data_IF_892733453034
#
_entry.id   IF_892733453034
#
_cell.length_a   1.000
_cell.length_b   1.000
_cell.length_c   1.000
_cell.angle_alpha   90.00
_cell.angle_beta   90.00
_cell.angle_gamma   90.00
#
_symmetry.space_group_name_H-M   'P 1'
#
loop_
_entity.id
_entity.type
_entity.pdbx_description
1 polymer ?
#
# COMPACT_ATOMS: atom_id res chain seq x y z
N UNK A 1 -13.48 10.90 2.65
CA UNK A 1 -13.36 10.13 3.57
C UNK A 1 -12.02 8.93 3.32
N UNK A 2 -12.23 8.48 2.33
CA UNK A 2 -11.56 7.04 1.63
C UNK A 2 -9.98 7.98 1.01
N UNK A 3 -10.45 8.85 0.50
CA UNK A 3 -9.19 9.48 0.07
C UNK A 3 -8.49 8.10 -1.42
N UNK A 4 -10.14 8.56 -2.15
CA UNK A 4 -9.50 7.25 -3.46
C UNK A 4 -8.50 7.97 -4.70
N UNK A 5 -7.81 7.57 -4.85
CA UNK A 5 -7.02 8.16 -6.29
C UNK A 5 -7.88 7.77 -7.24
N UNK A 6 -7.97 9.22 -7.96
CA UNK A 6 -8.62 9.61 -9.05
C UNK A 6 -7.68 9.33 -10.24
N UNK A 7 -7.97 8.67 -10.98
CA UNK A 7 -6.79 7.83 -12.07
C UNK A 7 -7.40 9.18 -13.84
N UNK A 8 -8.77 9.21 -14.19
CA UNK A 8 -9.58 9.39 -14.59
C UNK A 8 -10.66 10.25 -14.52
N UNK A 9 -10.79 11.50 -15.03
CA UNK A 9 -11.82 12.46 -14.59
C UNK A 9 -12.43 13.65 -15.88
N UNK A 10 -14.00 12.88 -16.10
CA UNK A 10 -15.11 13.05 -16.91
C UNK A 10 -15.98 13.68 -16.32
N UNK A 11 -16.68 14.84 -16.22
CA UNK A 11 -17.61 15.50 -15.75
C UNK A 11 -18.35 17.09 -16.75
N UNK A 12 -19.37 17.24 -16.87
CA UNK A 12 -19.64 18.50 -16.97
C UNK A 12 -19.73 19.46 -15.85
N UNK A 13 -19.61 21.23 -16.70
CA UNK A 13 -19.39 21.99 -15.55
C UNK A 13 -20.32 22.30 -14.73
N UNK A 14 -21.84 21.87 -15.37
CA UNK A 14 -22.76 21.76 -14.90
C UNK A 14 -23.10 20.80 -13.48
N UNK A 15 -23.07 19.79 -13.89
CA UNK A 15 -22.28 18.58 -12.81
C UNK A 15 -22.05 19.05 -11.41
N UNK A 16 -20.42 19.63 -12.22
CA UNK A 16 -19.43 19.89 -10.77
C UNK A 16 -19.90 20.99 -10.36
N UNK A 17 -20.95 22.23 -10.89
CA UNK A 17 -21.17 22.83 -10.08
C UNK A 17 -21.95 22.73 -9.14
N UNK A 18 -23.35 22.09 -9.62
CA UNK A 18 -24.52 21.54 -8.74
C UNK A 18 -23.66 20.51 -7.27
N UNK A 19 -22.52 19.53 -7.62
CA UNK A 19 -21.76 19.50 -6.69
C UNK A 19 -20.79 19.08 -6.29
N UNK A 20 -20.63 20.43 -5.33
CA UNK A 20 -19.56 21.15 -5.38
C UNK A 20 -18.06 19.94 -4.37
N UNK A 21 -18.82 19.36 -3.13
CA UNK A 21 -18.22 18.17 -3.13
C UNK A 21 -17.61 17.04 -4.08
N UNK A 22 -18.14 16.62 -5.35
CA UNK A 22 -17.37 16.07 -5.96
C UNK A 22 -16.66 16.78 -6.90
N UNK A 23 -16.78 18.06 -6.93
CA UNK A 23 -15.91 19.03 -7.61
C UNK A 23 -14.42 19.33 -7.02
N UNK A 24 -14.12 18.88 -5.40
CA UNK A 24 -13.12 18.66 -5.41
C UNK A 24 -12.33 17.98 -5.46
N UNK A 25 -13.38 16.29 -5.62
CA UNK A 25 -11.95 14.79 -5.71
C UNK A 25 -11.65 15.24 -7.12
N UNK A 26 -12.26 16.26 -8.32
CA UNK A 26 -11.76 16.54 -9.51
C UNK A 26 -10.76 17.41 -9.50
N UNK A 27 -10.51 17.84 -8.39
CA UNK A 27 -9.36 19.00 -7.75
C UNK A 27 -8.26 18.29 -7.08
N UNK A 28 -8.46 17.19 -6.97
CA UNK A 28 -7.25 16.38 -5.93
C UNK A 28 -7.49 17.21 -4.19
N UNK A 29 -8.66 17.37 -4.22
CA UNK A 29 -8.82 18.49 -3.20
C UNK A 29 -9.54 17.73 -1.85
N UNK A 30 -8.59 16.80 -1.48
CA UNK A 30 -9.56 15.88 -0.41
C UNK A 30 -9.53 16.36 1.19
N UNK A 31 -10.50 15.95 1.47
CA UNK A 31 -10.73 16.75 3.09
C UNK A 31 -9.89 16.43 4.27
N UNK A 32 -8.65 16.85 4.30
CA UNK A 32 -7.31 16.33 5.75
C UNK A 32 -7.74 16.94 7.02
N UNK A 33 -7.84 16.24 7.71
CA UNK A 33 -8.09 16.41 9.39
C UNK A 33 -7.98 14.85 10.01
N UNK A 34 -7.85 15.31 11.34
CA UNK A 34 -7.60 14.22 12.33
C UNK A 34 -8.95 13.51 12.99
N UNK A 35 -9.59 14.53 13.28
CA UNK A 35 -10.65 14.04 14.11
C UNK A 35 -11.57 13.09 13.60
N UNK A 36 -12.15 13.56 12.31
CA UNK A 36 -13.06 12.44 11.78
C UNK A 36 -12.70 11.11 11.06
N UNK A 37 -12.95 10.10 12.03
CA UNK A 37 -11.80 8.87 11.68
C UNK A 37 -13.10 7.53 10.81
N UNK A 38 -14.35 8.05 11.23
CA UNK A 38 -15.57 7.25 10.77
C UNK A 38 -16.63 7.86 10.29
N UNK A 39 -17.48 7.04 8.89
CA UNK A 39 -18.29 7.74 8.45
C UNK A 39 -19.16 6.61 8.19
N UNK A 40 -20.42 6.83 8.98
CA UNK A 40 -21.67 6.11 8.56
C UNK A 40 -23.38 7.50 8.10
N UNK A 41 -23.65 6.47 6.98
CA UNK A 41 -24.35 7.67 6.22
C UNK A 41 -25.41 6.34 5.44
N UNK A 42 -26.69 6.97 5.70
CA UNK A 42 -28.07 6.41 5.02
C UNK A 42 -27.96 7.04 3.45
N UNK A 43 -27.71 6.37 2.25
CA UNK A 43 -28.12 7.07 1.33
C UNK A 43 -29.14 6.18 0.87
N UNK A 44 -30.01 7.20 -0.16
CA UNK A 44 -31.32 6.74 -1.08
C UNK A 44 -31.51 6.98 -2.11
N UNK A 45 -31.28 5.54 -3.56
CA UNK A 45 -31.09 6.08 -4.77
C UNK A 45 -32.82 6.86 -5.08
N UNK A 46 -32.85 7.19 -6.33
CA UNK A 46 -33.77 7.76 -6.71
C UNK A 46 -35.29 6.91 -6.81
N UNK A 47 -34.74 5.42 -6.89
CA UNK A 47 -36.37 4.62 -6.56
C UNK A 47 -36.24 4.58 -5.01
N UNK A 48 -35.70 5.32 -4.16
CA UNK A 48 -36.35 5.16 -2.94
C UNK A 48 -35.38 3.35 -2.29
N UNK A 49 -34.56 3.07 -3.09
CA UNK A 49 -34.07 2.09 -2.36
C UNK A 49 -32.93 2.75 -1.55
N UNK A 50 -33.15 2.00 0.00
CA UNK A 50 -32.17 2.76 1.29
C UNK A 50 -30.89 2.03 1.22
N UNK A 51 -29.80 2.37 1.10
CA UNK A 51 -28.34 1.77 1.50
C UNK A 51 -27.84 2.59 2.62
N UNK A 52 -26.99 1.73 3.77
CA UNK A 52 -26.08 2.16 4.27
C UNK A 52 -24.37 2.42 4.21
N UNK A 53 -24.29 3.44 4.08
CA UNK A 53 -22.39 3.49 3.53
C UNK A 53 -21.80 3.71 4.78
N UNK A 54 -20.98 3.01 4.95
CA UNK A 54 -19.85 2.96 5.96
C UNK A 54 -18.38 3.12 5.32
N UNK A 55 -17.55 4.15 5.83
CA UNK A 55 -16.33 4.54 5.43
C UNK A 55 -15.24 4.38 6.73
N UNK A 56 -14.09 4.29 6.68
CA UNK A 56 -13.06 4.46 7.84
C UNK A 56 -11.85 5.07 7.40
N UNK A 57 -11.20 5.74 8.02
CA UNK A 57 -9.90 6.05 7.30
C UNK A 57 -8.86 5.31 8.06
N UNK A 58 -7.32 5.25 7.43
CA UNK A 58 -6.54 4.15 7.66
C UNK A 58 -5.62 4.43 9.42
N UNK A 59 -6.14 5.21 10.01
CA UNK A 59 -5.76 5.34 11.24
C UNK A 59 -7.10 4.98 12.15
N UNK A 60 -8.07 4.28 11.24
CA UNK A 60 -8.77 3.61 12.79
C UNK A 60 -8.53 2.39 12.53
N UNK A 61 -7.98 1.90 13.86
CA UNK A 61 -7.33 0.15 13.12
C UNK A 61 -8.19 -0.55 14.24
N UNK A 62 -9.49 -0.68 13.13
CA UNK A 62 -10.91 -1.72 13.74
C UNK A 62 -10.50 -2.72 12.68
N UNK A 63 -11.32 -4.11 13.03
CA UNK A 63 -11.97 -4.61 11.84
C UNK A 63 -13.65 -4.39 11.79
N UNK A 64 -13.82 -3.47 10.64
CA UNK A 64 -15.30 -3.06 10.40
C UNK A 64 -16.55 -3.88 10.10
N UNK A 65 -16.19 -4.97 9.99
CA UNK A 65 -17.05 -6.16 10.00
C UNK A 65 -17.51 -6.65 11.01
N UNK A 66 -16.69 -6.69 12.46
CA UNK A 66 -16.77 -7.34 13.65
C UNK A 66 -16.86 -6.13 14.17
N UNK A 67 -16.43 -5.22 14.34
CA UNK A 67 -16.23 -4.33 15.66
C UNK A 67 -17.71 -2.87 14.52
N UNK A 68 -18.50 -2.68 13.23
CA UNK A 68 -19.33 -1.74 13.10
C UNK A 68 -19.93 -2.12 12.28
N UNK A 69 -19.96 -3.00 11.57
CA UNK A 69 -21.31 -4.12 10.64
C UNK A 69 -22.26 -5.08 11.28
N UNK A 70 -21.50 -5.84 11.94
CA UNK A 70 -22.72 -6.68 13.38
C UNK A 70 -23.59 -5.86 14.09
N UNK A 71 -23.27 -4.27 14.78
CA UNK A 71 -23.64 -3.89 15.71
C UNK A 71 -24.90 -2.88 14.94
N UNK A 72 -24.40 -2.66 13.50
CA UNK A 72 -25.91 -2.04 12.85
C UNK A 72 -26.65 -2.91 12.25
N UNK A 73 -26.02 -3.90 11.46
CA UNK A 73 -26.56 -4.58 11.32
C UNK A 73 -27.78 -5.96 12.21
N UNK A 74 -26.73 -5.77 13.31
CA UNK A 74 -27.86 -6.73 14.54
C UNK A 74 -27.82 -8.33 14.08
N UNK A 75 -26.59 -9.06 13.55
CA UNK A 75 -26.55 -10.22 12.69
C UNK A 75 -24.98 -10.57 12.65
N UNK A 76 -25.23 -12.12 13.06
CA UNK A 76 -23.56 -12.84 12.42
C UNK A 76 -23.40 -12.76 10.59
N UNK A 77 -22.33 -12.34 10.61
CA UNK A 77 -21.54 -12.21 9.32
C UNK A 77 -20.40 -13.15 8.49
N UNK A 78 -21.06 -13.85 7.45
CA UNK A 78 -19.88 -14.38 6.43
C UNK A 78 -19.53 -13.61 5.91
N UNK A 79 -17.77 -13.58 5.58
CA UNK A 79 -16.99 -12.08 4.73
C UNK A 79 -16.41 -13.06 3.88
N UNK A 80 -16.55 -12.86 2.73
CA UNK A 80 -15.31 -13.09 1.28
C UNK A 80 -14.50 -11.76 1.54
N UNK A 81 -13.39 -11.94 1.76
CA UNK A 81 -12.48 -10.32 1.19
C UNK A 81 -11.20 -11.44 0.89
N UNK A 82 -10.01 -10.56 0.13
CA UNK A 82 -8.67 -11.01 -0.22
C UNK A 82 -8.08 -11.55 0.56
N UNK A 83 -7.30 -12.74 1.48
CA UNK A 83 -6.98 -13.29 2.33
C UNK A 83 -5.21 -13.24 1.67
N UNK A 84 -4.60 -12.98 0.97
CA UNK A 84 -3.54 -13.01 0.17
C UNK A 84 -2.59 -11.47 0.00
N UNK A 85 -3.12 -10.96 1.02
CA UNK A 85 -3.46 -9.29 1.09
C UNK A 85 -1.34 -9.35 1.70
N UNK A 86 -1.11 -7.92 1.86
CA UNK A 86 0.11 -7.58 2.69
C UNK A 86 -0.14 -7.32 4.26
N UNK A 87 0.42 -8.06 4.95
CA UNK A 87 -0.14 -8.52 6.32
C UNK A 87 -0.74 -9.64 6.90
N UNK A 88 -1.11 -10.49 7.99
CA UNK A 88 -1.56 -11.40 8.85
C UNK A 88 -3.21 -11.19 8.40
N UNK A 89 -3.90 -12.29 8.50
CA UNK A 89 -5.09 -12.76 7.80
C UNK A 89 -5.97 -12.12 9.51
N UNK A 90 -6.77 -11.33 9.52
CA UNK A 90 -7.42 -11.37 10.80
C UNK A 90 -8.33 -12.90 10.91
N UNK A 91 -8.44 -13.29 12.63
CA UNK A 91 -9.17 -14.57 13.02
C UNK A 91 -10.37 -14.61 12.59
N UNK A 92 -11.63 -15.56 12.87
CA UNK A 92 -12.77 -15.15 13.39
C UNK A 92 -12.99 -14.49 14.56
N UNK A 93 -14.05 -13.79 14.10
CA UNK A 93 -14.53 -13.18 15.73
C UNK A 93 -15.57 -13.82 16.06
N UNK A 94 -15.29 -14.45 17.39
CA UNK A 94 -16.36 -15.57 17.88
C UNK A 94 -16.74 -15.29 19.29
N UNK A 95 -16.05 -13.97 19.67
CA UNK A 95 -16.23 -13.51 21.45
C UNK A 95 -17.05 -12.21 21.33
N UNK A 96 -17.96 -11.85 20.41
CA UNK A 96 -18.34 -10.88 20.52
C UNK A 96 -20.22 -11.36 20.34
N UNK A 97 -20.89 -10.06 20.64
CA UNK A 97 -22.52 -10.22 20.61
C UNK A 97 -23.17 -11.23 19.12
N UNK A 98 -21.73 -10.67 18.22
CA UNK A 98 -22.49 -11.36 16.73
C UNK A 98 -20.90 -11.98 16.02
N UNK A 99 -21.24 -12.98 15.61
CA UNK A 99 -20.12 -13.35 15.00
C UNK A 99 -19.80 -13.54 13.54
N UNK A 100 -18.30 -13.09 13.25
CA UNK A 100 -17.68 -12.97 11.60
C UNK A 100 -16.91 -13.91 11.73
N UNK A 101 -17.27 -14.65 10.61
CA UNK A 101 -16.54 -16.10 9.68
C UNK A 101 -16.38 -15.84 8.38
N UNK A 102 -14.63 -16.01 8.11
CA UNK A 102 -14.31 -15.73 6.88
C UNK A 102 -14.81 -16.88 5.96
N UNK A 103 -14.91 -16.59 4.50
CA UNK A 103 -15.58 -17.76 3.19
C UNK A 103 -13.97 -18.27 3.21
N UNK A 104 -14.54 -19.68 2.89
CA UNK A 104 -12.72 -20.27 2.21
C UNK A 104 -12.86 -20.55 0.92
N UNK A 105 -14.27 -20.30 0.87
CA UNK A 105 -14.51 -21.17 -1.15
C UNK A 105 -16.15 -20.51 -1.22
N UNK A 106 -16.37 -20.39 -2.50
CA UNK A 106 -17.52 -20.00 -3.05
C UNK A 106 -18.10 -20.54 -4.28
N UNK A 107 -19.36 -21.01 -4.00
CA UNK A 107 -20.22 -21.67 -4.78
C UNK A 107 -21.37 -21.23 -5.52
N UNK A 108 -20.83 -21.39 -7.14
CA UNK A 108 -22.03 -20.48 -7.74
C UNK A 108 -22.74 -21.76 -8.32
N UNK A 109 -23.91 -21.76 -8.14
CA UNK A 109 -24.77 -23.16 -8.66
C UNK A 109 -25.31 -22.29 -10.11
N UNK A 110 -25.01 -22.59 -11.45
CA UNK A 110 -25.99 -22.59 -12.62
C UNK A 110 -27.37 -23.10 -12.81
N UNK A 111 -27.08 -24.40 -12.47
CA UNK A 111 -28.30 -25.14 -12.50
C UNK A 111 -28.30 -26.67 -11.57
N UNK A 112 -29.10 -27.34 -11.87
CA UNK A 112 -29.59 -28.44 -11.23
C UNK A 112 -27.52 -29.30 -10.92
N UNK A 113 -26.71 -29.45 -12.13
CA UNK A 113 -26.20 -29.97 -12.30
C UNK A 113 -24.63 -29.50 -12.33
N UNK A 114 -25.09 -27.97 -13.08
CA UNK A 114 -23.43 -27.07 -12.70
C UNK A 114 -23.22 -26.36 -11.99
N UNK A 115 -22.58 -26.34 -11.89
CA UNK A 115 -21.56 -24.90 -10.59
C UNK A 115 -20.47 -24.65 -10.97
N UNK A 116 -20.01 -23.15 -10.48
CA UNK A 116 -18.62 -23.10 -10.56
C UNK A 116 -17.83 -22.55 -8.99
N UNK A 117 -16.81 -23.65 -8.37
CA UNK A 117 -16.53 -23.10 -7.63
C UNK A 117 -14.86 -22.52 -7.70
N UNK A 118 -14.88 -21.89 -6.20
CA UNK A 118 -13.59 -21.18 -6.61
C UNK A 118 -13.20 -20.51 -4.88
N UNK A 119 -11.96 -21.09 -4.47
CA UNK A 119 -11.08 -20.28 -3.57
C UNK A 119 -11.00 -19.01 -3.51
N UNK A 120 -11.31 -18.20 -1.90
CA UNK A 120 -11.32 -17.05 -1.65
C UNK A 120 -10.06 -16.82 -2.44
N UNK A 121 -8.44 -17.33 -2.68
CA UNK A 121 -7.12 -16.77 -2.83
C UNK A 121 -7.25 -16.81 -4.32
N UNK A 122 -8.59 -16.84 -4.99
CA UNK A 122 -8.94 -16.93 -6.57
C UNK A 122 -9.38 -15.71 -7.13
N UNK A 123 -9.96 -14.67 -6.07
CA UNK A 123 -10.87 -13.84 -5.96
C UNK A 123 -10.96 -12.47 -5.44
N UNK A 124 -10.83 -11.34 -5.83
CA UNK A 124 -10.63 -10.19 -4.74
C UNK A 124 -11.49 -9.41 -4.73
N UNK A 125 -12.81 -10.00 -5.01
CA UNK A 125 -14.29 -9.47 -4.11
C UNK A 125 -14.10 -9.31 -2.78
N UNK A 126 -14.74 -8.55 -2.46
CA UNK A 126 -15.31 -7.94 -0.92
C UNK A 126 -16.40 -7.86 -0.53
N UNK A 127 -16.95 -8.97 -0.05
CA UNK A 127 -18.96 -8.98 0.28
C UNK A 127 -18.51 -9.42 1.73
N UNK A 128 -19.86 -9.33 2.17
CA UNK A 128 -20.64 -10.04 3.56
C UNK A 128 -21.78 -10.15 3.11
N UNK A 129 -22.46 -11.32 3.40
CA UNK A 129 -23.52 -11.55 4.19
C UNK A 129 -23.71 -11.42 5.74
N UNK A 130 -25.07 -10.88 5.89
CA UNK A 130 -25.95 -11.71 7.00
C UNK A 130 -26.76 -12.64 7.04
N UNK A 131 -26.31 -13.55 7.83
CA UNK A 131 -26.84 -15.31 8.93
C UNK A 131 -28.10 -15.13 8.05
N UNK A 132 -29.29 -14.66 8.94
CA UNK A 132 -30.44 -14.14 9.45
C UNK A 132 -30.77 -13.25 8.40
N UNK A 133 -30.70 -12.09 8.31
CA UNK A 133 -31.06 -11.00 7.78
C UNK A 133 -31.14 -11.12 6.36
N UNK A 134 -31.71 -10.26 5.54
CA UNK A 134 -31.53 -10.59 3.69
C UNK A 134 -30.52 -9.15 3.62
N UNK A 135 -29.56 -8.65 4.26
CA UNK A 135 -28.48 -8.11 3.79
C UNK A 135 -27.04 -8.58 3.70
N UNK A 136 -27.21 -8.03 2.21
CA UNK A 136 -25.91 -7.81 1.89
C UNK A 136 -24.98 -6.25 1.88
N UNK A 137 -23.27 -6.81 2.02
CA UNK A 137 -22.50 -5.67 2.00
C UNK A 137 -21.69 -5.77 1.09
N UNK A 138 -21.25 -5.17 0.20
CA UNK A 138 -20.26 -4.95 -0.65
C UNK A 138 -19.01 -3.80 -0.31
N UNK A 139 -17.57 -3.72 -0.69
CA UNK A 139 -16.68 -2.84 -0.42
C UNK A 139 -15.38 -3.08 -0.95
N UNK A 140 -14.55 -2.72 -0.06
CA UNK A 140 -13.18 -2.20 -0.95
C UNK A 140 -12.21 -2.79 0.41
N UNK A 141 -12.92 -3.29 1.17
CA UNK A 141 -11.39 -3.66 2.19
C UNK A 141 -11.62 -5.12 2.86
N UNK A 142 -10.12 -5.56 3.20
CA UNK A 142 -10.39 -7.41 2.89
C UNK A 142 -10.25 -7.32 4.89
N UNK A 143 -10.49 -7.97 5.28
CA UNK A 143 -10.07 -8.88 6.44
C UNK A 143 -8.59 -8.86 6.87
N UNK A 144 -7.73 -8.39 6.73
CA UNK A 144 -6.69 -8.71 6.77
C UNK A 144 -5.91 -7.40 7.88
N UNK A 145 -5.09 -7.86 8.24
CA UNK A 145 -4.24 -6.62 9.77
C UNK A 145 -3.45 -5.45 8.98
N UNK A 146 -3.89 -4.65 8.85
CA UNK A 146 -3.00 -3.38 8.46
C UNK A 146 -1.91 -3.66 9.28
N UNK A 147 -0.92 -4.10 8.31
CA UNK A 147 0.27 -3.94 9.21
C UNK A 147 1.01 -3.13 8.68
N UNK A 148 1.77 -2.04 9.09
CA UNK A 148 2.57 -1.02 9.40
C UNK A 148 3.77 -1.59 9.16
N UNK A 149 4.25 -1.69 8.15
CA UNK A 149 5.58 -1.91 7.61
C UNK A 149 6.30 -1.07 7.93
N UNK A 150 6.91 -0.80 9.61
CA UNK A 150 8.02 0.34 9.26
C UNK A 150 9.17 -0.49 8.71
N UNK A 151 9.11 -1.24 7.51
CA UNK A 151 10.18 -2.00 7.31
C UNK A 151 10.76 -1.24 6.01
N UNK A 152 11.43 -1.04 5.73
CA UNK A 152 11.89 -0.34 4.30
C UNK A 152 12.48 -1.53 3.76
N UNK A 153 11.85 -1.54 2.49
CA UNK A 153 12.11 -2.57 1.72
C UNK A 153 13.59 -2.88 1.28
N UNK A 154 14.01 -2.15 1.35
CA UNK A 154 16.00 -2.06 1.11
C UNK A 154 16.70 -2.92 2.31
N UNK A 155 16.44 -2.62 3.46
CA UNK A 155 17.08 -3.00 4.67
C UNK A 155 16.19 -4.44 5.24
N UNK A 156 15.33 -4.67 4.99
CA UNK A 156 13.81 -5.82 5.21
C UNK A 156 13.88 -6.68 4.83
N UNK A 157 14.10 -6.68 2.98
CA UNK A 157 13.68 -7.88 2.20
C UNK A 157 15.01 -7.73 1.27
N UNK A 158 15.71 -6.96 0.68
CA UNK A 158 17.00 -6.92 -0.38
C UNK A 158 18.17 -7.63 0.10
N UNK A 159 18.43 -6.51 1.27
CA UNK A 159 19.70 -6.86 1.99
C UNK A 159 19.52 -8.68 2.36
N UNK A 160 18.61 -9.19 2.41
CA UNK A 160 18.51 -10.65 3.32
C UNK A 160 18.46 -11.39 1.42
N UNK A 161 17.52 -10.95 0.66
CA UNK A 161 18.08 -11.71 -0.59
C UNK A 161 19.33 -11.75 -1.33
N UNK A 162 19.94 -10.15 -1.48
CA UNK A 162 21.13 -10.11 -1.94
C UNK A 162 22.16 -11.15 -0.86
N UNK A 163 22.00 -10.83 0.08
CA UNK A 163 22.91 -11.20 0.97
C UNK A 163 24.39 -10.40 0.57
N UNK A 164 24.11 -8.95 1.27
CA UNK A 164 25.20 -7.61 0.95
C UNK A 164 24.58 -6.12 1.49
N UNK A 165 25.71 -5.47 1.58
CA UNK A 165 25.22 -4.22 1.33
C UNK A 165 24.67 -3.51 0.36
N UNK A 166 23.78 -2.19 0.98
CA UNK A 166 23.30 -1.77 -0.11
C UNK A 166 23.39 -0.15 -0.10
N UNK A 167 23.55 0.08 -1.03
CA UNK A 167 24.29 1.36 -1.33
C UNK A 167 22.49 2.30 -2.41
N UNK A 168 21.67 3.22 -1.90
CA UNK A 168 20.46 3.21 -2.22
C UNK A 168 19.71 5.27 -2.56
N UNK A 169 20.07 4.89 -4.63
CA UNK A 169 18.82 6.44 -4.51
C UNK A 169 17.48 6.15 -4.69
N UNK A 170 17.08 6.95 -3.63
CA UNK A 170 15.59 7.55 -3.71
C UNK A 170 15.55 9.10 -3.49
N UNK A 171 14.05 9.28 -3.99
CA UNK A 171 13.70 10.53 -4.07
C UNK A 171 13.50 10.51 -2.32
N UNK A 172 14.19 12.14 -1.73
CA UNK A 172 14.03 12.04 -0.31
C UNK A 172 13.48 13.58 -0.05
N UNK A 173 12.34 14.09 -0.98
CA UNK A 173 11.62 15.26 -0.68
C UNK A 173 9.93 14.83 -0.68
N UNK A 174 9.77 13.59 -0.10
CA UNK A 174 8.52 12.93 0.00
C UNK A 174 8.06 13.36 1.51
N UNK A 175 6.65 12.99 1.61
CA UNK A 175 5.88 13.39 2.77
C UNK A 175 6.29 12.17 4.01
N UNK A 176 6.55 13.01 5.44
CA UNK A 176 7.27 11.86 6.43
C UNK A 176 8.32 12.15 6.72
N UNK A 177 9.21 11.41 7.75
CA UNK A 177 10.51 11.42 7.52
C UNK A 177 11.38 11.01 6.81
N UNK A 178 12.85 11.50 6.84
CA UNK A 178 13.85 10.61 5.49
C UNK A 178 14.47 9.66 6.64
N UNK A 179 14.07 8.37 5.94
CA UNK A 179 14.94 6.93 6.78
C UNK A 179 16.18 7.31 6.62
N UNK A 180 16.98 7.00 8.43
CA UNK A 180 17.89 6.77 8.53
C UNK A 180 18.86 5.87 7.89
N UNK A 181 20.01 5.79 7.15
CA UNK A 181 20.80 4.61 6.89
C UNK A 181 20.95 3.36 7.98
N UNK A 182 20.76 2.13 7.77
CA UNK A 182 20.80 1.50 8.46
C UNK A 182 22.04 1.14 8.72
N UNK A 183 22.63 1.20 9.48
CA UNK A 183 24.09 0.66 10.29
C UNK A 183 24.33 -0.60 11.26
N UNK A 184 23.16 -1.07 11.33
CA UNK A 184 22.95 -2.35 12.96
C UNK A 184 22.51 -3.38 12.13
N UNK A 185 21.88 -3.66 11.03
CA UNK A 185 21.74 -4.63 10.73
C UNK A 185 22.41 -5.59 10.18
N UNK A 186 22.40 -6.54 9.55
CA UNK A 186 23.33 -7.61 9.15
C UNK A 186 24.43 -7.18 8.10
N UNK A 187 23.31 -6.68 6.57
CA UNK A 187 23.79 -5.80 6.37
C UNK A 187 23.46 -4.28 6.14
N UNK A 188 24.32 -3.39 5.90
CA UNK A 188 24.27 -2.00 5.86
C UNK A 188 23.32 -1.37 4.77
N UNK A 189 22.64 -0.62 5.01
CA UNK A 189 21.93 0.39 4.39
C UNK A 189 21.94 1.59 4.27
N UNK A 190 22.68 2.48 2.73
CA UNK A 190 23.00 4.17 3.10
C UNK A 190 22.47 4.78 1.91
N UNK A 191 22.55 5.47 1.99
CA UNK A 191 21.36 6.64 1.42
C UNK A 191 22.80 7.61 0.21
N UNK A 192 22.52 7.43 -1.18
CA UNK A 192 22.88 8.24 -1.93
C UNK A 192 22.90 9.60 -1.75
N UNK A 193 23.81 10.83 -1.36
CA UNK A 193 23.88 11.59 -1.27
C UNK A 193 23.36 12.70 -2.42
N UNK A 194 24.34 12.73 -3.34
CA UNK A 194 24.33 13.16 -4.62
C UNK A 194 25.10 11.98 -5.71
N UNK A 195 24.74 12.40 -7.20
CA UNK A 195 24.82 11.31 -8.51
C UNK A 195 25.67 12.72 -9.20
N UNK A 196 26.67 11.68 -9.30
CA UNK A 196 28.08 12.05 -10.37
C UNK A 196 28.15 11.80 -11.76
N UNK A 197 27.99 12.16 -12.27
CA UNK A 197 28.30 11.56 -14.28
C UNK A 197 29.61 12.63 -14.57
N UNK A 198 30.26 11.40 -14.80
CA UNK A 198 31.56 11.85 -15.61
C UNK A 198 31.39 12.15 -17.43
N UNK A 199 31.39 12.98 -18.28
CA UNK A 199 30.95 13.36 -19.15
C UNK A 199 32.73 12.71 -20.02
N UNK A 200 33.62 13.44 -19.61
CA UNK A 200 34.86 13.12 -19.80
C UNK A 200 35.96 13.56 -18.42
N UNK A 201 37.10 13.83 -18.59
CA UNK A 201 38.35 13.52 -18.00
C UNK A 201 38.11 14.76 -17.02
N UNK A 202 37.22 16.17 -18.22
CA UNK A 202 37.66 17.31 -17.24
C UNK A 202 35.77 17.95 -16.54
N UNK A 203 35.08 17.05 -17.65
CA UNK A 203 33.75 17.87 -17.46
C UNK A 203 33.04 16.43 -16.85
N UNK A 204 31.95 17.19 -15.49
CA UNK A 204 30.81 16.49 -14.99
C UNK A 204 29.28 16.83 -14.76
N UNK A 205 28.53 16.02 -14.79
CA UNK A 205 26.78 17.09 -14.01
C UNK A 205 27.30 15.88 -12.89
N UNK A 206 26.78 16.99 -11.76
CA UNK A 206 26.53 16.54 -10.44
C UNK A 206 25.07 17.12 -9.21
N UNK A 207 24.40 16.25 -9.08
CA UNK A 207 22.79 16.94 -9.28
C UNK A 207 22.68 16.17 -7.72
N UNK A 208 22.08 16.48 -6.54
CA UNK A 208 21.38 15.76 -5.18
C UNK A 208 20.23 15.09 -5.36
N UNK A 209 20.39 14.06 -4.23
CA UNK A 209 19.22 13.05 -4.89
C UNK A 209 17.99 13.71 -3.98
N UNK A 210 18.02 14.68 -4.02
CA UNK A 210 16.31 15.70 -3.99
C UNK A 210 16.00 16.56 -5.03
N UNK A 211 16.94 16.01 -6.49
CA UNK A 211 16.73 16.63 -7.49
C UNK A 211 16.79 15.55 -8.61
N UNK A 212 16.50 13.87 -8.17
CA UNK A 212 16.82 12.67 -9.11
C UNK A 212 15.34 12.44 -8.25
N UNK A 213 14.59 11.56 -9.33
CA UNK A 213 13.42 10.62 -8.72
C UNK A 213 13.60 9.36 -9.02
N UNK A 214 14.79 8.70 -9.64
CA UNK A 214 15.51 7.73 -9.45
C UNK A 214 15.29 7.28 -8.66
N UNK A 215 15.14 5.60 -8.65
CA UNK A 215 15.09 4.63 -7.65
C UNK A 215 15.73 3.31 -7.33
N UNK A 216 16.86 3.02 -7.37
CA UNK A 216 17.66 2.08 -7.57
C UNK A 216 18.55 1.86 -6.21
N UNK A 217 19.10 0.64 -5.95
CA UNK A 217 20.21 -0.27 -5.13
C UNK A 217 20.86 -0.74 -5.84
N UNK A 218 22.59 -0.47 -5.35
CA UNK A 218 23.35 -1.16 -5.76
C UNK A 218 23.97 -1.76 -4.74
N UNK A 219 24.16 -3.19 -4.91
CA UNK A 219 24.87 -4.13 -3.81
C UNK A 219 26.67 -3.63 -3.64
N UNK A 220 27.44 -3.77 -2.51
CA UNK A 220 28.32 -3.46 -2.34
C UNK A 220 29.64 -4.04 -2.40
N UNK A 221 29.47 -5.48 -2.50
CA UNK A 221 30.32 -6.66 -2.55
C UNK A 221 30.01 -7.44 -4.44
N UNK A 222 28.75 -7.61 -3.71
CA UNK A 222 28.53 -8.15 -5.51
C UNK A 222 27.89 -7.47 -6.72
N UNK A 223 28.23 -8.10 -7.60
CA UNK A 223 27.69 -7.20 -9.31
C UNK A 223 25.92 -6.60 -9.50
N UNK A 224 25.13 -6.84 -8.26
CA UNK A 224 23.56 -6.68 -8.26
C UNK A 224 23.23 -5.46 -8.64
N UNK A 225 22.65 -5.16 -9.44
CA UNK A 225 21.60 -3.92 -9.28
C UNK A 225 20.50 -3.80 -9.31
N UNK A 226 19.67 -3.01 -8.50
CA UNK A 226 18.06 -3.37 -8.07
C UNK A 226 17.94 -1.88 -9.06
N UNK A 227 16.54 -1.60 -9.64
CA UNK A 227 15.50 -0.49 -9.88
C UNK A 227 14.16 -1.12 -9.14
N UNK A 228 13.87 0.23 -8.18
CA UNK A 228 12.76 -0.15 -7.56
C UNK A 228 11.73 1.10 -8.15
N UNK A 229 10.35 1.03 -7.09
CA UNK A 229 9.34 2.20 -7.30
C UNK A 229 9.16 2.75 -5.70
N UNK A 230 9.85 2.34 -4.86
CA UNK A 230 9.89 2.82 -3.43
C UNK A 230 10.98 3.94 -3.01
N UNK A 231 11.01 5.23 -2.28
CA UNK A 231 11.75 6.36 -1.32
C UNK A 231 11.50 4.86 -0.14
N UNK A 232 13.15 5.98 0.69
CA UNK A 232 13.58 5.75 1.90
C UNK A 232 12.80 6.86 2.61
N UNK A 233 11.99 6.81 2.70
CA UNK A 233 10.94 7.89 3.35
C UNK A 233 9.61 7.28 4.25
N UNK A 234 9.55 7.42 5.62
CA UNK A 234 8.44 6.97 6.31
C UNK A 234 6.76 7.06 5.23
N UNK A 235 6.60 7.80 4.73
CA UNK A 235 5.51 7.61 3.90
C UNK A 235 5.43 6.17 3.06
N UNK A 236 6.19 6.08 2.86
CA UNK A 236 6.24 4.84 2.31
C UNK A 236 6.24 2.86 2.48
N UNK A 237 6.02 3.56 3.95
CA UNK A 237 5.78 2.24 4.83
C UNK A 237 4.45 1.95 4.63
N UNK A 238 3.30 2.75 4.09
CA UNK A 238 1.99 2.32 3.37
C UNK A 238 1.68 2.21 2.38
N UNK A 239 2.73 1.89 1.47
CA UNK A 239 2.69 1.62 -0.46
C UNK A 239 3.01 0.68 -0.81
N UNK A 240 2.29 0.60 -0.89
CA UNK A 240 3.09 -1.27 -1.82
C UNK A 240 3.99 -1.13 -3.23
N UNK A 241 5.24 -1.44 -3.26
CA UNK A 241 6.21 -1.43 -4.15
C UNK A 241 6.57 -2.48 -4.20
N UNK A 242 7.79 -2.29 -5.75
CA UNK A 242 8.48 -3.32 -6.17
C UNK A 242 9.85 -2.97 -6.48
N UNK A 243 10.80 -4.16 -6.44
CA UNK A 243 12.40 -4.12 -6.45
C UNK A 243 12.68 -5.09 -7.87
N UNK A 244 13.40 -5.14 -9.05
CA UNK A 244 13.35 -5.35 -10.18
C UNK A 244 15.35 -5.56 -9.72
N UNK A 245 15.90 -7.08 -9.35
CA UNK A 245 17.00 -6.94 -9.43
C UNK A 245 18.02 -7.85 -10.34
N UNK A 246 19.24 -7.47 -10.57
CA UNK A 246 19.70 -8.19 -11.94
C UNK A 246 21.25 -8.33 -11.35
N UNK A 247 21.95 -9.39 -12.01
CA UNK A 247 23.77 -9.38 -11.75
C UNK A 247 24.03 -8.57 -12.95
N UNK A 248 24.60 -7.80 -12.91
CA UNK A 248 25.75 -7.35 -14.12
C UNK A 248 26.46 -6.34 -13.53
N UNK A 249 27.47 -6.70 -14.06
CA UNK A 249 29.02 -5.80 -13.24
C UNK A 249 29.07 -4.67 -14.17
N UNK A 250 28.94 -4.60 -15.24
CA UNK A 250 28.84 -3.29 -15.50
C UNK A 250 28.04 -2.31 -15.22
N UNK A 251 27.16 -2.48 -15.11
CA UNK A 251 25.32 -1.77 -14.66
C UNK A 251 25.53 -1.00 -13.37
N UNK A 252 26.18 -2.36 -12.48
CA UNK A 252 26.53 -1.65 -11.04
C UNK A 252 27.38 -1.34 -10.67
N UNK A 253 28.81 -1.37 -11.27
CA UNK A 253 30.20 -0.27 -11.55
C UNK A 253 29.73 0.97 -11.66
N UNK A 254 29.25 0.88 -13.05
CA UNK A 254 28.84 2.25 -13.64
C UNK A 254 28.09 2.79 -12.23
N UNK A 255 27.18 2.46 -11.87
CA UNK A 255 26.00 3.40 -10.73
C UNK A 255 26.99 3.44 -9.88
N UNK A 256 27.70 2.57 -9.22
CA UNK A 256 28.48 2.69 -7.86
C UNK A 256 29.61 3.93 -7.70
N UNK A 257 30.23 4.21 -9.27
CA UNK A 257 30.99 5.52 -9.71
C UNK A 257 30.13 6.49 -9.84
N UNK A 258 28.88 6.74 -10.10
CA UNK A 258 28.26 7.81 -9.66
C UNK A 258 28.01 8.42 -8.97
N UNK A 259 27.46 7.36 -7.49
CA UNK A 259 26.93 7.38 -6.04
C UNK A 259 28.16 7.90 -5.44
N UNK A 260 27.83 9.41 -5.05
CA UNK A 260 28.73 10.17 -3.72
C UNK A 260 27.78 10.06 -2.85
N UNK A 261 28.52 9.12 -1.13
CA UNK A 261 27.71 8.62 -0.40
C UNK A 261 28.26 8.93 0.93
N UNK A 262 27.90 9.83 1.88
CA UNK A 262 28.08 10.05 3.08
C UNK A 262 27.78 8.88 4.22
N UNK A 263 28.49 7.96 4.52
CA UNK A 263 27.78 6.27 4.66
C UNK A 263 27.06 6.68 6.33
N UNK A 264 27.87 7.56 6.87
CA UNK A 264 27.53 7.66 8.51
C UNK A 264 28.06 6.54 9.32
N UNK A 265 27.99 5.54 8.36
CA UNK A 265 28.07 4.03 9.34
C UNK A 265 29.57 4.06 9.68
N UNK A 266 29.87 3.42 10.97
CA UNK A 266 31.12 2.65 10.79
C UNK A 266 31.60 1.43 9.69
N UNK A 267 32.90 1.67 9.67
CA UNK A 267 33.70 0.92 8.61
C UNK A 267 33.59 -0.58 9.30
N UNK A 268 32.80 -1.78 8.95
CA UNK A 268 32.63 -2.88 9.38
C UNK A 268 34.45 -3.73 8.86
N UNK A 269 35.33 -4.06 10.14
CA UNK A 269 36.42 -4.80 9.27
C UNK A 269 36.07 -6.15 9.88
#
# INVERSE_FOLDING_TARGET
>A
MQYANVYDKGSSMAMRQRHAQMDLLFKDSFIRGRTMRLSIVDVTSLGGKRFLSVAKRANLEVDIYSSILTGQIKDDLVVQSWRNGAGDRLPNDCNSNYTVTDVDSVKLNLDQSRFIAFDTTEDHSKWAIAVDKPTFCLGSMNRMVCVKHHDDIYSSILTGQIKDDLVVQSWRNGAGDRLPNDCNSNYTVTDVDSVKLNLDQSRFIAFDTTEDHSKWAIAVDKSTFCLGSMNRMESQFKRGGEALCFDNSLVNRLFKRSAIVNTGCPVRR
#
